data_IF_863482148389
#
_entry.id   IF_863482148389
#
_cell.length_a   1.000
_cell.length_b   1.000
_cell.length_c   1.000
_cell.angle_alpha   90.00
_cell.angle_beta   90.00
_cell.angle_gamma   90.00
#
_symmetry.space_group_name_H-M   'P 1'
#
loop_
_entity.id
_entity.type
_entity.pdbx_description
1 polymer ?
#
# COMPACT_ATOMS: atom_id res chain seq x y z
N UNK A 1 32.07 -11.43 -37.97
CA UNK A 1 30.72 -10.87 -38.11
C UNK A 1 29.77 -11.70 -37.98
N UNK A 2 28.84 -12.25 -36.97
CA UNK A 2 27.56 -13.26 -37.32
C UNK A 2 26.56 -12.35 -36.45
N UNK A 3 25.80 -13.02 -37.16
CA UNK A 3 24.33 -12.12 -36.72
C UNK A 3 23.59 -13.13 -36.52
N UNK A 4 22.99 -13.01 -35.12
CA UNK A 4 21.63 -14.21 -34.56
C UNK A 4 20.43 -13.55 -34.77
N UNK A 5 19.71 -14.23 -35.46
CA UNK A 5 18.35 -14.21 -35.75
C UNK A 5 17.68 -14.63 -34.58
N UNK A 6 16.45 -13.94 -33.85
CA UNK A 6 16.18 -14.39 -32.58
C UNK A 6 14.65 -14.87 -33.48
N UNK A 7 13.94 -16.32 -33.38
CA UNK A 7 13.15 -16.37 -33.80
C UNK A 7 11.40 -16.22 -32.98
N UNK A 8 10.64 -16.06 -33.61
CA UNK A 8 9.22 -15.75 -32.56
C UNK A 8 8.34 -16.95 -33.27
N UNK A 9 8.20 -17.59 -32.18
CA UNK A 9 7.16 -18.38 -32.09
C UNK A 9 7.01 -18.83 -30.41
N UNK A 10 5.89 -18.57 -30.11
CA UNK A 10 4.63 -18.74 -28.91
C UNK A 10 4.35 -18.06 -28.05
N UNK A 11 3.02 -17.01 -28.59
CA UNK A 11 1.77 -15.89 -28.27
C UNK A 11 0.95 -16.60 -28.93
N UNK A 12 0.50 -17.53 -27.90
CA UNK A 12 -1.44 -17.89 -27.53
C UNK A 12 -1.94 -16.43 -26.97
N UNK A 13 -2.96 -15.90 -27.63
CA UNK A 13 -3.70 -15.07 -26.52
C UNK A 13 -4.43 -15.43 -25.57
N UNK A 14 -3.79 -14.82 -24.16
CA UNK A 14 -4.43 -15.21 -22.84
C UNK A 14 -5.71 -14.27 -22.54
N UNK A 15 -6.81 -14.85 -23.00
CA UNK A 15 -8.08 -14.49 -22.67
C UNK A 15 -8.13 -13.94 -20.85
N UNK A 16 -8.62 -13.04 -21.11
CA UNK A 16 -9.01 -12.85 -19.27
C UNK A 16 -10.11 -13.10 -19.36
N UNK A 17 -10.56 -13.57 -18.06
CA UNK A 17 -11.60 -14.01 -17.43
C UNK A 17 -12.18 -12.94 -16.99
N UNK A 18 -13.82 -12.25 -17.74
CA UNK A 18 -14.08 -11.18 -16.69
C UNK A 18 -14.83 -11.88 -15.53
N UNK A 19 -14.08 -11.98 -13.81
CA UNK A 19 -14.93 -12.34 -12.91
C UNK A 19 -15.41 -10.59 -12.21
N UNK A 20 -16.85 -10.92 -12.34
CA UNK A 20 -17.21 -9.71 -11.90
C UNK A 20 -17.42 -8.80 -10.78
N UNK A 21 -16.91 -7.78 -10.93
CA UNK A 21 -17.47 -6.49 -9.48
C UNK A 21 -16.47 -7.00 -8.56
N UNK A 22 -15.46 -7.23 -7.97
CA UNK A 22 -14.07 -6.97 -6.96
C UNK A 22 -14.68 -6.11 -6.27
N UNK A 23 -15.92 -6.10 -5.33
CA UNK A 23 -15.91 -4.91 -4.28
C UNK A 23 -14.48 -5.21 -3.26
N UNK A 24 -14.06 -4.26 -3.62
CA UNK A 24 -12.79 -3.36 -2.93
C UNK A 24 -13.32 -3.16 -1.11
N UNK A 25 -13.11 -4.67 -0.51
CA UNK A 25 -12.98 -4.35 1.34
C UNK A 25 -12.01 -3.11 1.22
N UNK A 26 -11.84 -2.26 2.08
CA UNK A 26 -10.60 -2.39 2.66
C UNK A 26 -10.22 -2.80 3.22
N UNK A 27 -8.95 -3.36 3.30
CA UNK A 27 -7.87 -4.18 4.10
C UNK A 27 -8.02 -3.20 5.95
N UNK A 28 -8.89 -2.90 6.32
CA UNK A 28 -9.40 -2.47 7.56
C UNK A 28 -10.55 -3.34 8.07
N UNK A 29 -11.28 -4.09 7.19
CA UNK A 29 -12.12 -4.86 7.14
C UNK A 29 -12.60 -6.16 7.28
N UNK A 30 -11.98 -6.57 8.62
CA UNK A 30 -11.63 -8.11 9.25
C UNK A 30 -10.67 -7.87 9.85
N UNK A 31 -10.93 -8.18 11.10
CA UNK A 31 -10.03 -8.82 12.37
C UNK A 31 -8.83 -9.54 11.99
N UNK A 32 -8.53 -9.51 10.57
CA UNK A 32 -7.54 -10.70 10.38
C UNK A 32 -6.13 -10.18 10.78
N UNK A 33 -5.26 -10.86 12.07
CA UNK A 33 -4.16 -10.26 12.29
C UNK A 33 -3.63 -10.01 11.35
N UNK A 34 -3.09 -9.13 11.23
CA UNK A 34 -1.83 -8.34 10.40
C UNK A 34 -0.46 -9.35 10.69
N UNK A 35 -0.09 -10.28 10.30
CA UNK A 35 0.87 -10.92 10.62
C UNK A 35 2.35 -10.75 10.53
N UNK A 36 2.56 -9.46 11.39
CA UNK A 36 3.74 -8.84 11.47
C UNK A 36 4.95 -9.74 11.61
N UNK A 37 5.41 -10.68 11.91
CA UNK A 37 6.02 -11.21 11.52
C UNK A 37 6.80 -12.01 10.33
N UNK A 38 5.48 -11.96 8.86
CA UNK A 38 6.02 -11.86 7.60
C UNK A 38 6.50 -10.80 6.58
N UNK A 39 5.68 -9.61 6.84
CA UNK A 39 6.22 -8.27 6.41
C UNK A 39 5.46 -7.47 7.10
N UNK A 40 6.71 -6.41 7.30
CA UNK A 40 6.70 -4.88 8.44
C UNK A 40 7.68 -5.13 8.79
N UNK A 41 7.66 -4.47 10.38
CA UNK A 41 8.89 -4.69 11.53
C UNK A 41 10.58 -5.53 10.52
N UNK A 42 10.19 -6.66 9.82
CA UNK A 42 11.60 -7.29 9.20
C UNK A 42 11.92 -6.66 7.96
N UNK A 43 11.20 -5.68 7.13
CA UNK A 43 11.94 -5.43 5.92
C UNK A 43 12.88 -3.74 6.65
N UNK A 44 12.78 -3.63 7.94
CA UNK A 44 13.72 -2.75 8.21
C UNK A 44 14.75 -2.99 8.15
N UNK A 45 15.81 -2.36 7.38
CA UNK A 45 16.82 -2.54 7.29
C UNK A 45 18.18 -2.16 8.24
N UNK A 46 17.52 -0.95 9.20
CA UNK A 46 18.27 -0.44 10.40
C UNK A 46 18.31 -0.99 11.56
N UNK A 47 18.95 -1.86 12.23
CA UNK A 47 19.00 -2.99 13.36
C UNK A 47 18.22 -2.76 14.53
N UNK A 48 18.75 -0.73 14.64
CA UNK A 48 18.38 0.05 15.56
C UNK A 48 17.28 0.60 15.62
N UNK A 49 16.61 0.93 14.35
CA UNK A 49 15.51 1.24 14.40
C UNK A 49 14.68 0.26 14.36
N UNK A 50 15.00 -1.04 13.99
CA UNK A 50 14.36 -2.21 14.46
C UNK A 50 13.62 -2.77 15.90
N UNK A 51 15.49 -2.44 15.96
CA UNK A 51 15.32 -2.64 17.79
C UNK A 51 14.62 -1.89 18.74
N UNK A 52 14.78 -0.37 18.35
CA UNK A 52 13.60 0.21 19.39
C UNK A 52 12.14 0.08 18.92
N UNK A 53 11.79 0.13 17.59
CA UNK A 53 10.49 -0.11 17.42
C UNK A 53 9.83 -1.67 18.45
N UNK A 54 11.15 -2.60 18.18
CA UNK A 54 10.72 -3.73 19.09
C UNK A 54 10.86 -3.49 20.79
N UNK A 55 10.99 -2.42 20.98
CA UNK A 55 11.17 -2.01 22.46
C UNK A 55 12.47 -3.03 23.25
N UNK A 56 13.02 -3.52 22.21
CA UNK A 56 14.45 -3.79 22.21
C UNK A 56 15.74 -3.04 22.43
N UNK A 57 16.69 -2.79 24.06
CA UNK A 57 17.65 -2.01 23.59
C UNK A 57 18.95 -3.20 23.54
N UNK A 58 19.87 -2.35 22.23
CA UNK A 58 21.25 -2.98 22.21
C UNK A 58 22.08 -3.59 23.68
N UNK A 59 21.96 -2.70 24.78
CA UNK A 59 22.28 -3.30 25.87
C UNK A 59 21.50 -4.76 26.78
N UNK A 60 20.31 -4.84 26.10
CA UNK A 60 19.49 -5.88 26.96
C UNK A 60 19.92 -7.66 27.26
N UNK A 61 20.97 -7.76 25.81
CA UNK A 61 21.78 -9.16 26.09
C UNK A 61 22.80 -9.05 26.70
N UNK A 62 23.30 -8.12 27.48
CA UNK A 62 24.36 -7.79 28.47
C UNK A 62 23.90 -8.57 29.44
N UNK A 63 24.97 -9.43 30.27
CA UNK A 63 25.38 -10.40 31.29
C UNK A 63 24.86 -9.08 32.81
N UNK A 64 25.34 -7.93 32.75
CA UNK A 64 24.80 -7.10 34.01
C UNK A 64 24.00 -6.26 33.14
N UNK A 65 23.07 -6.06 32.64
CA UNK A 65 22.00 -5.47 31.66
C UNK A 65 20.84 -5.26 33.31
N UNK A 66 20.47 -4.19 33.47
CA UNK A 66 19.57 -3.99 34.24
C UNK A 66 18.19 -3.14 33.91
N UNK A 67 17.26 -3.87 34.22
CA UNK A 67 16.08 -3.37 33.77
C UNK A 67 15.59 -1.34 34.43
N UNK A 68 14.53 -0.92 33.78
CA UNK A 68 14.17 0.20 34.16
C UNK A 68 14.27 0.83 35.83
N UNK A 69 13.92 -0.78 36.50
CA UNK A 69 13.89 -0.54 38.13
C UNK A 69 14.92 -1.15 39.00
N UNK A 70 16.38 -1.06 37.94
CA UNK A 70 17.54 -1.63 38.58
C UNK A 70 17.88 -3.00 39.02
N UNK A 71 17.00 -3.84 38.57
CA UNK A 71 16.91 -4.81 38.63
C UNK A 71 17.80 -5.87 37.63
N UNK A 72 18.18 -6.79 37.98
CA UNK A 72 19.08 -7.90 36.72
C UNK A 72 17.46 -8.04 35.86
N UNK A 73 18.06 -7.34 34.86
CA UNK A 73 16.52 -7.46 33.47
C UNK A 73 16.78 -8.63 32.73
N UNK A 74 15.37 -9.11 32.26
CA UNK A 74 14.97 -10.53 32.18
C UNK A 74 14.60 -10.16 30.30
N UNK A 75 15.04 -9.40 29.14
CA UNK A 75 14.97 -9.34 28.44
C UNK A 75 13.81 -9.15 27.77
N UNK A 76 12.77 -9.04 28.22
CA UNK A 76 11.78 -8.43 27.79
C UNK A 76 11.28 -7.74 27.19
N UNK A 77 12.34 -6.57 26.82
CA UNK A 77 11.73 -5.38 26.37
C UNK A 77 10.84 -4.34 26.95
N UNK A 78 10.30 -3.34 26.64
CA UNK A 78 9.36 -2.76 26.96
C UNK A 78 8.12 -2.84 27.40
N UNK A 79 7.97 -4.21 26.10
CA UNK A 79 6.65 -4.95 26.33
C UNK A 79 7.14 -6.37 26.54
N UNK A 80 6.37 -6.84 27.34
CA UNK A 80 6.51 -8.34 27.89
C UNK A 80 5.87 -9.48 26.94
N UNK A 81 4.87 -9.19 26.09
CA UNK A 81 4.30 -9.66 24.95
C UNK A 81 4.43 -9.69 24.12
N UNK A 82 5.81 -8.88 23.36
CA UNK A 82 6.22 -8.93 22.18
C UNK A 82 6.40 -10.24 21.05
N UNK A 83 6.43 -11.34 22.07
CA UNK A 83 7.25 -12.84 21.78
C UNK A 83 5.52 -13.73 21.42
N UNK A 84 4.54 -12.77 21.85
CA UNK A 84 2.90 -13.67 21.81
C UNK A 84 2.67 -12.95 20.81
N UNK A 85 2.38 -11.82 20.41
CA UNK A 85 1.93 -10.92 19.12
C UNK A 85 2.43 -10.60 17.99
N UNK A 86 4.08 -10.85 18.16
CA UNK A 86 5.16 -10.41 17.31
C UNK A 86 6.14 -9.43 17.24
N UNK A 87 5.09 -7.94 17.19
CA UNK A 87 6.30 -6.90 17.81
C UNK A 87 5.44 -6.22 19.07
N UNK A 88 6.06 -5.20 19.78
CA UNK A 88 5.47 -4.20 20.36
C UNK A 88 4.35 -3.16 19.34
N UNK A 89 3.79 -2.42 20.90
CA UNK A 89 3.15 -1.57 20.12
C UNK A 89 3.17 -0.34 18.68
N UNK A 90 4.67 0.15 18.70
CA UNK A 90 5.17 0.91 17.71
C UNK A 90 5.34 0.06 16.57
N UNK A 91 5.94 -1.41 16.48
CA UNK A 91 5.97 -1.89 15.30
C UNK A 91 4.72 -2.15 14.82
N UNK A 92 3.13 -1.67 15.44
CA UNK A 92 2.15 -2.00 14.51
C UNK A 92 1.93 -0.73 13.90
N UNK A 93 2.44 0.24 14.04
CA UNK A 93 2.60 1.61 13.58
C UNK A 93 2.67 1.89 12.22
N UNK A 94 2.00 2.54 10.89
CA UNK A 94 1.79 2.48 9.77
C UNK A 94 3.04 2.95 9.05
N UNK A 95 3.56 4.14 9.83
CA UNK A 95 4.90 5.05 9.39
C UNK A 95 5.99 3.92 9.04
N UNK A 96 6.44 2.81 9.99
CA UNK A 96 7.30 1.83 9.80
C UNK A 96 6.73 0.63 8.97
N UNK A 97 5.80 0.49 8.65
CA UNK A 97 5.51 -1.07 7.85
C UNK A 97 5.44 -0.02 6.18
N UNK A 98 5.71 0.24 4.98
CA UNK A 98 5.49 0.81 4.07
C UNK A 98 4.84 -0.51 3.32
N UNK A 99 5.37 -1.91 3.38
CA UNK A 99 5.00 -2.67 2.99
C UNK A 99 3.69 -3.38 3.11
N UNK A 100 2.96 -2.98 4.65
CA UNK A 100 1.53 -3.26 4.67
C UNK A 100 0.33 -2.42 4.28
N UNK A 101 0.65 -0.91 3.48
CA UNK A 101 0.38 -0.03 3.23
C UNK A 101 -0.29 -0.41 1.93
N UNK A 102 -1.95 0.04 2.00
CA UNK A 102 -2.97 -0.45 0.81
C UNK A 102 -2.18 0.81 -0.49
N UNK A 103 -1.53 -0.06 -1.48
CA UNK A 103 -1.30 0.43 -2.72
C UNK A 103 -1.79 1.91 -3.54
N UNK A 104 -3.55 2.00 -2.63
CA UNK A 104 -4.52 3.32 -3.35
C UNK A 104 -4.23 3.97 -2.40
N UNK A 105 -3.63 4.21 -1.26
CA UNK A 105 -3.94 4.82 -0.18
C UNK A 105 -2.98 6.26 -0.03
N UNK A 106 -2.15 6.13 -0.77
CA UNK A 106 -1.46 7.41 -1.31
C UNK A 106 -1.79 7.88 -2.91
N UNK A 107 -2.56 7.99 -3.48
CA UNK A 107 -2.66 8.31 -4.39
C UNK A 107 -4.52 8.65 -4.47
N UNK A 108 -5.06 9.31 -4.91
CA UNK A 108 -6.18 9.56 -5.80
C UNK A 108 -5.99 10.06 -6.97
N UNK A 109 -5.88 8.88 -7.82
CA UNK A 109 -5.53 8.72 -9.34
C UNK A 109 -7.27 7.62 -9.17
N UNK A 110 -7.68 8.46 -9.92
CA UNK A 110 -9.18 8.28 -10.70
C UNK A 110 -9.26 7.42 -11.86
N UNK A 111 -7.58 7.34 -12.65
CA UNK A 111 -7.42 5.99 -13.62
C UNK A 111 -7.88 6.63 -14.84
N UNK A 112 -7.30 5.65 -15.84
CA UNK A 112 -7.87 6.46 -17.19
C UNK A 112 -9.38 6.20 -17.05
N UNK A 113 -10.20 5.87 -16.60
CA UNK A 113 -11.40 5.83 -16.38
C UNK A 113 -11.91 6.67 -15.89
N UNK A 114 -11.02 7.83 -14.98
CA UNK A 114 -11.97 8.35 -14.43
C UNK A 114 -11.40 9.75 -15.50
N UNK A 115 -10.30 9.44 -16.35
CA UNK A 115 -10.12 10.66 -17.65
C UNK A 115 -11.08 10.48 -18.69
N UNK A 116 -11.41 9.43 -18.96
CA UNK A 116 -12.64 9.17 -19.92
C UNK A 116 -13.62 9.63 -19.18
N UNK A 117 -14.29 9.48 -17.96
CA UNK A 117 -15.26 10.34 -17.75
C UNK A 117 -15.26 11.44 -17.69
N UNK A 118 -14.09 12.61 -17.41
CA UNK A 118 -13.98 13.95 -17.96
C UNK A 118 -13.97 14.21 -18.55
N UNK A 119 -13.33 13.48 -20.03
CA UNK A 119 -13.17 13.94 -21.52
C UNK A 119 -14.95 13.57 -22.44
N UNK A 120 -15.37 12.54 -21.77
CA UNK A 120 -16.87 12.60 -21.85
C UNK A 120 -17.55 13.69 -21.35
N UNK A 121 -17.60 14.02 -20.39
CA UNK A 121 -18.43 15.51 -19.47
C UNK A 121 -18.02 16.46 -20.56
N UNK A 122 -16.66 17.10 -21.18
CA UNK A 122 -16.45 18.12 -22.05
C UNK A 122 -17.12 18.02 -23.02
N UNK A 123 -16.86 17.00 -23.59
CA UNK A 123 -17.74 16.60 -25.26
C UNK A 123 -19.54 16.86 -25.42
N UNK A 124 -20.12 16.27 -24.41
CA UNK A 124 -21.07 16.86 -23.81
C UNK A 124 -21.29 18.47 -23.70
N UNK A 125 -20.74 18.72 -22.65
CA UNK A 125 -21.31 20.35 -22.75
C UNK A 125 -20.61 21.22 -23.92
N UNK A 126 -19.57 20.76 -24.70
CA UNK A 126 -19.42 21.27 -25.83
C UNK A 126 -20.46 20.85 -27.31
N UNK A 127 -20.92 19.74 -26.74
CA UNK A 127 -21.74 19.66 -28.06
C UNK A 127 -23.47 20.48 -27.73
N UNK A 128 -23.75 20.14 -26.51
CA UNK A 128 -24.92 21.56 -25.67
C UNK A 128 -24.52 22.83 -25.65
N UNK A 129 -23.41 23.68 -25.84
CA UNK A 129 -23.29 24.32 -26.13
C UNK A 129 -22.79 25.17 -27.45
N UNK A 130 -22.53 23.96 -28.49
CA UNK A 130 -23.06 24.29 -29.70
C UNK A 130 -24.27 24.01 -30.09
N UNK A 131 -25.14 23.30 -29.66
CA UNK A 131 -26.55 23.62 -30.21
C UNK A 131 -27.29 24.50 -29.99
N UNK A 132 -26.93 24.77 -28.21
CA UNK A 132 -27.92 26.06 -27.88
C UNK A 132 -27.18 27.52 -28.89
N UNK A 133 -26.12 27.74 -29.22
CA UNK A 133 -25.82 28.79 -29.98
C UNK A 133 -26.30 28.88 -31.43
N UNK A 134 -26.43 27.44 -32.13
CA UNK A 134 -27.16 27.44 -33.35
C UNK A 134 -28.76 27.66 -33.38
N UNK A 135 -29.07 26.96 -32.14
CA UNK A 135 -30.68 27.17 -31.77
C UNK A 135 -31.25 28.42 -31.03
N UNK A 136 -30.47 29.01 -30.79
CA UNK A 136 -30.75 30.88 -30.39
C UNK A 136 -30.47 31.61 -31.39
N UNK A 137 -29.46 31.30 -32.31
CA UNK A 137 -28.92 32.10 -33.63
C UNK A 137 -29.93 32.58 -34.55
N UNK A 138 -31.35 31.57 -34.81
CA UNK A 138 -31.92 31.67 -35.34
C UNK A 138 -33.22 31.85 -34.94
N UNK A 139 -33.00 32.31 -33.76
CA UNK A 139 -34.40 33.02 -33.23
C UNK A 139 -34.12 34.50 -33.16
N UNK A 140 -32.96 35.30 -33.61
CA UNK A 140 -32.20 36.76 -34.12
C UNK A 140 -32.32 36.96 -35.43
N UNK A 141 -32.55 36.11 -36.71
CA UNK A 141 -32.83 36.69 -37.66
C UNK A 141 -34.16 36.46 -38.14
#
# INVERSE_FOLDING_TARGET
>A
MATMQISAKGLAPLRPRVSSRRVVKPVASGGGKTDITKVGLNSIEDPVVKQNLMGKSRFMDKKDWKDASGRKGKGYGVYRYADKYGANVDGYSPIYTPDLWTESGDSYKLGTKGLIAWAGLVLVLLAVGVNLIISTSQLGS
#
